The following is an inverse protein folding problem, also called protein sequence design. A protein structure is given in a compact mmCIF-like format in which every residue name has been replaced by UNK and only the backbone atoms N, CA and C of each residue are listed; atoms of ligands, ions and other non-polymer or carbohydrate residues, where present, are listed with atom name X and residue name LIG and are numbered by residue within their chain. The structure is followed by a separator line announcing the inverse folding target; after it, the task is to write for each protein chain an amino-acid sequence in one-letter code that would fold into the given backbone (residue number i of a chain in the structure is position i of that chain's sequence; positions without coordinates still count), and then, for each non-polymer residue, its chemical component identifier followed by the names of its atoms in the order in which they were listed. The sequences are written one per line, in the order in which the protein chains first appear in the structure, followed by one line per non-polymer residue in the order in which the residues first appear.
data_IF_268059902074
#
_entry.id   IF_268059902074
#
_cell.length_a   1.000
_cell.length_b   1.000
_cell.length_c   1.000
_cell.angle_alpha   90.00
_cell.angle_beta   90.00
_cell.angle_gamma   90.00
#
_symmetry.space_group_name_H-M   'P 1'
#
loop_
_entity.id
_entity.type
_entity.pdbx_description
1 polymer ?
#
# COMPACT_ATOMS: atom_id res chain seq x y z
N UNK A 1 -11.23 -13.70 -3.63
CA UNK A 1 -11.01 -12.39 -3.07
C UNK A 1 -10.10 -12.81 -1.88
N UNK A 2 -8.27 -12.50 -2.47
CA UNK A 2 -7.84 -12.82 -1.69
C UNK A 2 -7.65 -12.12 -0.54
N UNK A 3 -7.65 -12.33 0.82
CA UNK A 3 -8.20 -12.00 2.15
C UNK A 3 -6.74 -11.33 2.52
N UNK A 4 -6.52 -9.72 2.72
CA UNK A 4 -5.24 -10.06 3.18
C UNK A 4 -4.96 -10.20 4.66
N UNK A 5 -3.42 -11.10 5.01
CA UNK A 5 -3.75 -11.18 6.41
C UNK A 5 -2.05 -10.27 6.87
N UNK A 6 -1.72 -10.45 7.84
CA UNK A 6 0.00 -9.94 8.49
C UNK A 6 1.30 -10.70 7.90
N UNK A 7 0.56 -12.11 7.68
CA UNK A 7 1.35 -12.98 7.07
C UNK A 7 1.55 -13.34 5.83
N UNK A 8 0.62 -12.08 5.26
CA UNK A 8 0.41 -11.75 3.67
C UNK A 8 2.12 -11.40 3.08
N UNK A 9 2.50 -11.42 1.70
CA UNK A 9 3.36 -10.56 1.07
C UNK A 9 2.36 -10.10 -0.09
N UNK A 10 3.02 -8.33 0.08
CA UNK A 10 2.12 -7.26 -0.60
C UNK A 10 2.98 -6.95 -1.50
N UNK A 11 3.01 -6.56 -2.82
CA UNK A 11 3.16 -6.30 -3.76
C UNK A 11 2.09 -5.14 -4.77
N UNK A 12 3.14 -4.12 -5.12
CA UNK A 12 2.59 -2.83 -5.99
C UNK A 12 1.76 -3.70 -7.46
N UNK A 13 1.26 -3.58 -7.98
CA UNK A 13 0.41 -4.29 -9.37
C UNK A 13 1.52 -3.68 -10.64
N UNK A 14 1.93 -4.34 -11.00
CA UNK A 14 3.09 -3.88 -12.07
C UNK A 14 2.21 -3.30 -13.47
N UNK A 15 1.10 -3.27 -13.18
CA UNK A 15 -0.02 -2.42 -14.27
C UNK A 15 -0.52 -1.14 -13.63
N UNK A 16 0.02 -1.14 -13.00
CA UNK A 16 0.33 0.32 -11.96
C UNK A 16 1.15 1.34 -12.66
N UNK A 17 0.41 2.46 -12.89
CA UNK A 17 1.79 4.16 -13.37
C UNK A 17 1.21 4.38 -12.03
N UNK A 18 2.49 4.99 -11.49
CA UNK A 18 2.53 6.55 -10.59
C UNK A 18 3.57 7.73 -10.93
N UNK A 19 2.81 8.56 -10.78
CA UNK A 19 3.42 9.95 -11.08
C UNK A 19 3.16 10.85 -10.41
N UNK A 20 4.53 11.83 -9.45
CA UNK A 20 4.19 12.89 -8.78
C UNK A 20 3.84 13.93 -9.65
N UNK A 21 2.43 14.59 -8.87
CA UNK A 21 2.06 15.65 -9.67
C UNK A 21 1.68 16.69 -8.69
N UNK A 22 2.29 17.96 -8.30
CA UNK A 22 2.26 19.27 -7.49
C UNK A 22 3.14 18.26 -6.03
N UNK A 23 3.43 18.06 -6.42
CA UNK A 23 3.75 17.08 -4.79
C UNK A 23 3.43 15.92 -4.21
N UNK A 24 1.66 15.28 -5.10
CA UNK A 24 1.17 14.61 -4.35
C UNK A 24 1.62 13.51 -5.48
N UNK A 25 1.34 11.73 -4.79
CA UNK A 25 1.68 11.08 -5.27
C UNK A 25 0.21 10.53 -6.40
N UNK A 26 -0.09 10.37 -7.33
CA UNK A 26 -1.06 9.97 -8.15
C UNK A 26 -0.70 8.54 -9.19
N UNK A 27 -1.49 7.84 -8.53
CA UNK A 27 -1.95 6.31 -9.23
C UNK A 27 -2.94 6.21 -10.54
N UNK A 28 -2.58 5.64 -11.46
CA UNK A 28 -2.87 5.34 -12.62
C UNK A 28 -3.22 3.74 -12.72
N UNK A 29 -4.37 3.47 -12.72
CA UNK A 29 -4.83 1.87 -12.94
C UNK A 29 -4.90 1.78 -14.65
N UNK A 30 -4.16 1.54 -15.17
CA UNK A 30 -4.82 1.61 -16.83
C UNK A 30 -6.04 0.04 -17.30
N UNK A 31 -5.98 -0.37 -16.02
CA UNK A 31 -6.94 -1.56 -16.59
C UNK A 31 -8.21 -0.61 -16.21
N UNK A 32 -8.23 0.11 -14.97
CA UNK A 32 -9.98 0.50 -15.06
C UNK A 32 -10.10 2.06 -15.39
N UNK A 33 -8.88 3.06 -15.96
CA UNK A 33 -9.07 4.32 -16.22
C UNK A 33 -9.35 4.95 -14.91
N UNK A 34 -9.07 4.86 -13.91
CA UNK A 34 -9.02 5.74 -12.33
C UNK A 34 -7.91 6.12 -12.07
N UNK A 35 -8.03 7.56 -11.40
CA UNK A 35 -6.68 7.95 -11.06
C UNK A 35 -6.93 8.19 -9.51
N UNK A 36 -5.86 7.57 -8.44
CA UNK A 36 -5.91 8.00 -6.94
C UNK A 36 -5.02 8.41 -6.39
N UNK A 37 -4.99 9.91 -5.81
CA UNK A 37 -4.37 10.21 -4.95
C UNK A 37 -3.91 9.86 -3.61
N UNK A 38 -2.88 10.05 -3.51
CA UNK A 38 -2.59 9.30 -2.24
C UNK A 38 -1.84 10.61 -1.49
N UNK A 39 -2.31 10.37 -0.22
CA UNK A 39 -1.43 11.13 1.27
C UNK A 39 -0.43 10.52 1.13
N UNK A 40 0.08 11.53 2.00
CA UNK A 40 1.50 11.66 2.03
C UNK A 40 2.11 9.65 3.10
N UNK A 41 1.68 9.78 3.87
CA UNK A 41 1.24 8.15 4.55
C UNK A 41 1.35 6.86 3.83
N UNK A 42 0.09 7.26 2.74
CA UNK A 42 -0.35 6.52 1.95
C UNK A 42 0.70 6.07 0.58
N UNK A 43 1.56 7.25 0.42
CA UNK A 43 2.52 7.21 -0.23
C UNK A 43 3.87 6.72 -0.10
N UNK A 44 4.02 6.54 1.18
CA UNK A 44 5.20 5.93 1.98
C UNK A 44 5.24 4.67 1.71
N UNK A 45 3.34 4.34 1.92
CA UNK A 45 3.39 2.63 2.31
C UNK A 45 3.42 1.97 0.26
N UNK A 46 3.21 3.28 -0.10
CA UNK A 46 2.71 2.58 -1.45
C UNK A 46 4.64 2.51 -2.26
N UNK A 47 5.49 3.19 -1.82
CA UNK A 47 6.83 3.55 -2.04
C UNK A 47 7.45 2.17 -1.35
N UNK A 48 7.06 1.95 -0.25
CA UNK A 48 8.06 0.40 0.18
C UNK A 48 6.94 -1.07 -0.25
N UNK A 49 6.13 -0.46 -0.44
CA UNK A 49 5.60 -2.32 -1.84
C UNK A 49 5.99 -2.24 -3.22
N UNK A 50 7.14 -0.88 -3.22
CA UNK A 50 8.06 -1.35 -4.87
C UNK A 50 8.92 -3.14 -4.94
N UNK A 51 8.71 -3.50 -3.55
CA UNK A 51 9.10 -4.84 -3.74
C UNK A 51 8.06 -5.31 -2.61
N UNK A 52 8.20 -6.81 -3.08
CA UNK A 52 7.05 -7.83 -2.28
C UNK A 52 7.63 -7.66 -0.90
N UNK A 53 6.95 -7.27 0.47
CA UNK A 53 7.39 -7.16 1.56
C UNK A 53 5.90 -7.76 2.68
N UNK A 54 6.55 -8.13 3.00
CA UNK A 54 5.66 -8.68 4.60
C UNK A 54 4.87 -7.26 5.64
N UNK A 55 3.32 -7.79 5.51
CA UNK A 55 2.52 -7.15 5.71
C UNK A 55 3.18 -6.59 7.24
N UNK A 56 3.41 -7.66 8.30
CA UNK A 56 3.89 -7.29 9.57
C UNK A 56 5.28 -6.68 9.67
N UNK A 57 6.25 -6.77 8.50
CA UNK A 57 7.02 -6.24 8.55
C UNK A 57 6.93 -4.76 8.09
N UNK A 58 6.53 -4.34 7.03
CA UNK A 58 6.13 -3.62 6.48
C UNK A 58 5.20 -2.36 8.73
N UNK A 59 4.13 -2.87 8.82
CA UNK A 59 3.80 -2.24 10.54
C UNK A 59 4.56 -1.84 10.92
N UNK A 60 5.78 -2.88 11.78
CA UNK A 60 6.57 -2.88 12.45
C UNK A 60 7.84 -2.06 11.78
N UNK A 61 7.97 -1.52 10.61
CA UNK A 61 8.94 -0.61 10.45
C UNK A 61 8.31 1.13 10.15
N UNK A 62 6.67 1.24 10.07
CA UNK A 62 5.88 1.95 9.90
C UNK A 62 5.52 2.76 11.60
N UNK A 63 5.62 1.51 12.65
CA UNK A 63 5.51 1.56 13.66
C UNK A 63 6.90 2.39 14.59
N UNK A 64 7.78 1.47 13.95
CA UNK A 64 8.92 2.67 14.79
C UNK A 64 9.53 4.06 13.97
N UNK A 65 9.28 3.82 12.37
CA UNK A 65 9.70 5.29 12.09
C UNK A 65 8.55 6.08 12.46
N UNK A 66 7.48 6.50 12.52
CA UNK A 66 6.47 6.82 13.09
C UNK A 66 6.37 7.25 14.48
N UNK A 67 7.00 6.48 15.34
CA UNK A 67 6.51 6.37 16.40
C UNK A 67 5.14 6.08 17.32
N UNK A 68 4.67 5.78 16.72
CA UNK A 68 2.97 5.40 17.09
C UNK A 68 2.78 3.77 17.31
N UNK A 69 1.15 4.11 17.95
CA UNK A 69 1.15 2.65 18.87
C UNK A 69 1.08 1.59 17.80
N UNK A 70 1.86 0.24 17.57
CA UNK A 70 1.68 -0.35 17.17
C UNK A 70 0.28 -0.89 16.31
N UNK A 71 -0.30 -1.11 16.81
CA UNK A 71 -2.29 -1.67 16.95
C UNK A 71 -2.62 -0.49 15.50
N UNK A 72 -2.13 0.74 16.61
CA UNK A 72 -3.31 1.86 15.50
C UNK A 72 -2.21 1.89 14.09
N UNK A 73 -1.01 1.30 13.71
CA UNK A 73 -0.62 1.52 12.66
C UNK A 73 -1.15 0.52 12.27
N UNK A 74 -1.05 -0.96 12.60
CA UNK A 74 -1.48 -2.24 11.89
C UNK A 74 -3.14 -1.68 11.29
N UNK A 75 -4.02 -1.41 12.36
CA UNK A 75 -5.45 -1.23 11.83
C UNK A 75 -5.30 0.09 10.50
N UNK A 76 -4.92 0.93 10.18
CA UNK A 76 -4.53 1.87 9.02
C UNK A 76 -4.18 1.18 8.38
N UNK A 77 -2.56 0.34 8.37
CA UNK A 77 -2.74 -0.42 7.04
C UNK A 77 -3.03 -1.61 6.60
N UNK A 78 -3.83 -2.37 7.32
CA UNK A 78 -4.47 -2.97 7.35
C UNK A 78 -5.70 -2.47 6.33
N UNK A 79 -6.47 -1.43 6.56
CA UNK A 79 -7.26 -1.12 5.85
C UNK A 79 -7.25 -0.16 4.84
N UNK A 80 -5.66 0.34 4.79
CA UNK A 80 -5.37 0.71 3.36
C UNK A 80 -4.67 -0.44 2.21
N UNK A 81 -4.42 -1.50 2.64
CA UNK A 81 -3.77 -2.57 1.70
C UNK A 81 -5.32 -3.15 1.05
N UNK A 82 -6.11 -3.13 2.16
CA UNK A 82 -7.29 -3.90 1.68
C UNK A 82 -8.15 -2.88 0.66
N UNK A 83 -8.20 -1.79 0.71
CA UNK A 83 -9.15 -0.49 -0.16
C UNK A 83 -7.77 -0.64 -1.08
N UNK A 84 -6.64 -0.94 -1.31
CA UNK A 84 -5.55 -0.87 -2.38
C UNK A 84 -6.10 -2.57 -3.15
N UNK A 85 -5.84 -3.43 -3.00
CA UNK A 85 -6.56 -4.74 -3.30
C UNK A 85 -8.09 -4.51 -4.45
N UNK A 86 -8.73 -4.09 -3.38
CA UNK A 86 -10.18 -3.74 -3.71
C UNK A 86 -10.25 -3.42 -5.19
N UNK A 87 -8.88 -2.47 -5.48
CA UNK A 87 -8.87 -1.44 -6.46
C UNK A 87 -7.96 -2.38 -7.90
N UNK A 88 -7.62 -3.33 -7.52
CA UNK A 88 -6.56 -4.39 -8.08
C UNK A 88 -4.89 -3.27 -8.32
N UNK A 89 -4.66 -2.74 -6.95
CA UNK A 89 -3.48 -1.63 -6.96
C UNK A 89 -1.89 -2.46 -6.55
N UNK A 90 -2.46 -3.20 -6.35
CA UNK A 90 -1.55 -3.88 -5.37
C UNK A 90 -2.18 -5.69 -5.52
N UNK A 91 -1.11 -6.08 -5.47
CA UNK A 91 -1.44 -7.94 -5.31
C UNK A 91 -0.90 -8.18 -4.13
N UNK A 92 -1.22 -9.61 -3.67
CA UNK A 92 -0.69 -10.54 -2.68
C UNK A 92 -0.07 -11.66 -3.67
N UNK A 93 1.11 -12.10 -3.47
CA UNK A 93 2.14 -12.79 -3.88
C UNK A 93 2.82 -14.04 -3.23
N UNK A 94 2.30 -15.26 -3.73
CA UNK A 94 2.24 -16.55 -2.90
C UNK A 94 3.61 -17.07 -2.69
#
# INVERSE_FOLDING_TARGET
MSTISEQSTVARNASVLAAEVGGELVLMSVSQWHYFGLNPVASDIWNRLSSPVRVDELCQGLAGEYEADPEVIRQDVMELLNKLASRELIEVRA
#
